data_IF_786541254848
#
_entry.id   IF_786541254848
#
_cell.length_a   1.000
_cell.length_b   1.000
_cell.length_c   1.000
_cell.angle_alpha   90.00
_cell.angle_beta   90.00
_cell.angle_gamma   90.00
#
_symmetry.space_group_name_H-M   'P 1'
#
loop_
_entity.id
_entity.type
_entity.pdbx_description
1 polymer ?
#
# COMPACT_ATOMS: atom_id res chain seq x y z
N UNK A 1 -3.05 -21.27 17.61
CA UNK A 1 -3.33 -20.32 17.10
C UNK A 1 -3.96 -19.63 16.66
N UNK A 2 -5.41 -18.74 16.60
CA UNK A 2 -6.50 -18.89 15.78
C UNK A 2 -5.90 -18.33 14.29
N UNK A 3 -6.70 -18.85 13.38
CA UNK A 3 -6.84 -18.29 12.23
C UNK A 3 -7.61 -17.34 11.89
N UNK A 4 -6.70 -16.08 12.58
CA UNK A 4 -7.42 -15.03 12.40
C UNK A 4 -8.40 -14.60 10.86
N UNK A 5 -9.20 -14.90 10.86
CA UNK A 5 -10.15 -14.45 9.70
C UNK A 5 -9.39 -12.49 9.21
N UNK A 6 -9.31 -12.92 8.04
CA UNK A 6 -8.45 -11.42 7.38
C UNK A 6 -9.63 -10.20 7.84
N UNK A 7 -9.40 -9.22 8.25
CA UNK A 7 -10.88 -8.31 8.48
C UNK A 7 -11.27 -7.89 7.44
N UNK A 8 -12.55 -7.69 6.96
CA UNK A 8 -13.52 -7.33 5.60
C UNK A 8 -13.86 -5.81 6.04
N UNK A 9 -14.42 -5.45 5.11
CA UNK A 9 -15.43 -4.24 5.43
C UNK A 9 -17.04 -3.91 5.54
N UNK A 10 -17.24 -4.83 5.88
CA UNK A 10 -18.55 -5.89 7.07
C UNK A 10 -18.08 -5.83 8.73
N UNK A 11 -16.37 -5.66 8.90
CA UNK A 11 -16.21 -5.61 10.07
C UNK A 11 -15.64 -4.68 10.72
N UNK A 12 -15.21 -3.77 9.42
CA UNK A 12 -15.37 -2.37 9.52
C UNK A 12 -16.47 -2.07 9.66
N UNK A 13 -17.42 -1.73 8.95
CA UNK A 13 -18.63 -1.18 9.70
C UNK A 13 -19.05 -1.94 10.95
N UNK A 14 -18.74 -3.34 11.36
CA UNK A 14 -19.95 -3.64 12.70
C UNK A 14 -19.26 -2.90 13.51
N UNK A 15 -17.92 -2.83 13.57
CA UNK A 15 -16.81 -2.40 14.53
C UNK A 15 -16.99 -1.00 14.51
N UNK A 16 -16.57 0.01 13.78
CA UNK A 16 -16.79 1.48 13.72
C UNK A 16 -17.67 2.16 13.15
N UNK A 17 -19.21 1.61 12.56
CA UNK A 17 -20.26 2.62 12.31
C UNK A 17 -19.49 3.00 11.27
N UNK A 18 -18.78 3.07 10.13
CA UNK A 18 -17.80 3.92 9.29
C UNK A 18 -18.44 2.79 7.69
N UNK A 19 -18.59 3.64 6.71
CA UNK A 19 -18.62 3.19 5.43
C UNK A 19 -17.52 3.51 4.21
N UNK A 20 -16.34 3.49 4.24
CA UNK A 20 -15.70 3.60 2.98
C UNK A 20 -16.22 4.04 1.08
N UNK A 21 -15.84 4.97 1.25
CA UNK A 21 -16.04 5.00 -0.28
C UNK A 21 -15.04 4.46 -1.24
N UNK A 22 -15.49 3.84 -2.27
CA UNK A 22 -14.49 3.14 -2.98
C UNK A 22 -14.05 4.19 -4.23
N UNK A 23 -12.61 4.25 -4.15
CA UNK A 23 -12.13 5.28 -5.39
C UNK A 23 -11.19 4.52 -6.49
N UNK A 24 -10.60 3.60 -6.31
CA UNK A 24 -10.09 3.45 -7.39
C UNK A 24 -9.86 1.85 -7.46
N UNK A 25 -9.38 1.27 -8.64
CA UNK A 25 -8.65 -0.06 -8.61
C UNK A 25 -7.36 -0.01 -9.31
N UNK A 26 -5.93 -0.41 -8.15
CA UNK A 26 -4.71 0.05 -8.84
C UNK A 26 -4.19 -1.01 -10.01
N UNK A 27 -3.84 -0.77 -11.37
CA UNK A 27 -3.78 -0.85 -12.05
C UNK A 27 -1.96 -0.89 -12.18
N UNK A 28 -0.73 -2.22 -12.44
CA UNK A 28 0.45 -1.95 -12.26
C UNK A 28 0.49 -1.72 -13.87
N UNK A 29 2.09 -1.39 -14.41
CA UNK A 29 2.50 -0.69 -15.61
C UNK A 29 2.67 -2.54 -16.28
N UNK A 30 2.19 -3.16 -17.49
CA UNK A 30 2.22 -4.42 -18.09
C UNK A 30 3.80 -4.33 -18.66
N UNK A 31 3.96 -5.52 -19.23
CA UNK A 31 4.89 -5.67 -20.03
C UNK A 31 4.27 -5.88 -21.71
N UNK A 32 5.70 -5.84 -22.70
CA UNK A 32 5.16 -6.20 -23.95
C UNK A 32 4.55 -7.77 -24.17
N UNK A 33 4.15 -8.78 -22.99
CA UNK A 33 3.77 -10.31 -23.42
C UNK A 33 2.54 -9.82 -21.69
N UNK A 34 2.07 -9.03 -21.76
CA UNK A 34 0.83 -8.48 -21.11
C UNK A 34 1.07 -8.97 -19.29
N UNK A 35 2.34 -9.47 -18.84
CA UNK A 35 2.66 -9.21 -17.14
C UNK A 35 2.88 -8.16 -16.77
N UNK A 36 3.20 -8.39 -15.66
CA UNK A 36 3.17 -6.99 -14.91
C UNK A 36 4.79 -6.52 -15.13
N UNK A 37 4.99 -5.49 -15.16
CA UNK A 37 6.65 -4.74 -15.14
C UNK A 37 7.11 -4.40 -13.88
N UNK A 38 8.04 -5.96 -13.50
CA UNK A 38 8.99 -5.55 -12.16
C UNK A 38 10.48 -4.48 -12.92
N UNK A 39 10.38 -3.52 -11.53
CA UNK A 39 11.74 -2.73 -11.40
C UNK A 39 12.52 -3.34 -9.92
N UNK A 40 13.71 -2.93 -10.25
CA UNK A 40 14.61 -3.19 -8.73
C UNK A 40 15.15 -1.83 -8.93
N UNK A 41 15.13 -0.91 -8.17
CA UNK A 41 15.44 0.55 -7.79
C UNK A 41 16.81 0.49 -7.90
N UNK A 42 17.04 -0.92 -6.31
CA UNK A 42 18.02 -0.16 -5.72
C UNK A 42 19.49 -0.69 -6.71
N UNK A 43 19.32 -1.75 -7.73
CA UNK A 43 20.27 -1.64 -8.67
C UNK A 43 21.09 -0.39 -9.40
N UNK A 44 20.19 0.56 -9.60
CA UNK A 44 20.77 2.03 -10.40
C UNK A 44 21.44 2.74 -9.41
N UNK A 45 21.11 2.64 -7.96
CA UNK A 45 21.80 3.70 -7.14
C UNK A 45 23.24 3.51 -6.60
N UNK A 46 23.76 4.84 -7.17
CA UNK A 46 25.32 4.76 -6.92
C UNK A 46 25.42 5.07 -5.45
N UNK A 47 25.37 3.58 -4.61
CA UNK A 47 25.50 3.96 -3.30
C UNK A 47 26.71 4.43 -2.72
N UNK A 48 26.92 5.14 -2.95
CA UNK A 48 28.67 6.13 -2.21
C UNK A 48 28.70 5.98 -1.03
N UNK A 49 28.14 5.96 0.31
CA UNK A 49 27.94 5.81 1.30
C UNK A 49 27.45 4.69 2.06
N UNK A 50 27.68 3.81 0.75
CA UNK A 50 27.29 1.50 1.57
C UNK A 50 26.36 1.28 2.33
N UNK A 51 25.09 2.23 1.94
CA UNK A 51 24.38 1.62 2.74
C UNK A 51 23.51 0.66 2.41
N UNK A 52 23.32 -0.04 3.86
CA UNK A 52 22.38 -1.49 3.60
C UNK A 52 20.85 -1.74 3.45
N UNK A 53 20.66 -2.56 2.75
CA UNK A 53 19.20 -2.08 2.50
C UNK A 53 18.66 -2.84 3.68
N UNK A 54 17.17 -2.18 4.05
CA UNK A 54 16.32 -2.90 4.98
C UNK A 54 15.44 -3.84 4.43
N UNK A 55 14.89 -4.76 4.97
CA UNK A 55 14.46 -5.89 5.47
C UNK A 55 13.51 -5.72 3.46
N UNK A 56 12.15 -4.42 3.68
CA UNK A 56 11.77 -4.57 2.11
C UNK A 56 12.53 -4.29 0.94
N UNK A 57 13.64 -3.86 1.05
CA UNK A 57 14.22 -2.69 0.23
C UNK A 57 14.76 -3.41 -0.75
N UNK A 58 15.33 -5.24 -1.08
CA UNK A 58 15.41 -5.58 -2.49
C UNK A 58 14.34 -5.68 -3.38
N UNK A 59 13.40 -5.51 -3.05
CA UNK A 59 12.13 -5.61 -4.13
C UNK A 59 11.37 -7.51 -4.83
N UNK A 60 11.47 -7.27 -5.82
CA UNK A 60 11.31 -6.67 -6.85
C UNK A 60 10.20 -5.67 -6.68
N UNK A 61 9.35 -4.62 -7.12
CA UNK A 61 8.55 -3.60 -7.32
C UNK A 61 7.86 -3.36 -8.17
N UNK A 62 6.39 -3.15 -8.36
CA UNK A 62 5.51 -2.28 -9.57
C UNK A 62 5.89 -1.31 -9.92
N UNK A 63 5.29 -0.56 -10.61
CA UNK A 63 4.67 0.77 -10.96
C UNK A 63 3.40 0.98 -11.36
N UNK A 64 2.50 1.90 -10.36
CA UNK A 64 1.65 2.18 -11.06
C UNK A 64 1.14 3.69 -10.38
N UNK A 65 -0.23 4.30 -11.12
CA UNK A 65 -0.60 5.21 -11.07
C UNK A 65 -2.22 5.77 -10.87
N UNK A 66 -2.55 6.37 -10.11
CA UNK A 66 -4.02 6.68 -9.38
C UNK A 66 -4.13 8.20 -10.45
N UNK A 67 -5.37 8.48 -10.58
CA UNK A 67 -5.72 9.46 -11.55
C UNK A 67 -5.51 11.15 -10.78
N UNK A 68 -5.24 11.66 -10.92
CA UNK A 68 -4.99 12.97 -10.26
C UNK A 68 -6.43 14.08 -9.66
N UNK A 69 -7.34 13.88 -9.97
CA UNK A 69 -8.47 14.10 -9.95
C UNK A 69 -8.56 13.66 -8.66
N UNK A 70 -8.20 13.03 -8.01
CA UNK A 70 -8.27 12.70 -5.98
C UNK A 70 -6.86 13.42 -5.30
N UNK A 71 -6.51 14.55 -5.79
CA UNK A 71 -5.58 15.28 -5.11
C UNK A 71 -5.97 15.67 -3.73
N UNK A 72 -7.32 15.80 -4.13
CA UNK A 72 -8.00 16.78 -2.94
C UNK A 72 -8.24 15.78 -2.17
N UNK A 73 -8.28 14.61 -1.65
CA UNK A 73 -8.74 13.60 -0.82
C UNK A 73 -8.05 13.39 0.46
N UNK A 74 -8.27 13.39 1.22
CA UNK A 74 -7.84 13.29 2.72
C UNK A 74 -8.34 12.04 3.27
N UNK A 75 -7.76 11.66 4.67
CA UNK A 75 -8.39 11.00 5.05
C UNK A 75 -7.87 9.60 5.08
N UNK A 76 -8.56 8.26 6.10
CA UNK A 76 -7.62 7.19 6.12
C UNK A 76 -8.45 6.58 5.09
N UNK A 77 -7.15 5.91 4.14
CA UNK A 77 -7.54 4.76 2.83
C UNK A 77 -7.04 3.47 3.26
N UNK A 78 -8.04 2.45 2.85
CA UNK A 78 -7.42 1.37 2.83
C UNK A 78 -7.41 0.56 1.46
N UNK A 79 -6.49 -0.47 1.85
CA UNK A 79 -5.89 -1.30 0.37
C UNK A 79 -6.81 -2.65 0.97
N UNK A 80 -7.60 -2.85 0.00
CA UNK A 80 -9.06 -4.26 -0.29
C UNK A 80 -7.87 -5.34 -1.41
N UNK A 81 -7.88 -6.43 -1.17
CA UNK A 81 -7.40 -7.49 -2.00
C UNK A 81 -8.31 -8.92 -1.79
N UNK A 82 -9.25 -8.89 -2.45
CA UNK A 82 -10.00 -10.13 -2.38
C UNK A 82 -11.32 -10.05 -1.24
N UNK A 83 -11.65 -9.15 -1.36
CA UNK A 83 -12.98 -8.30 -0.23
C UNK A 83 -12.34 -8.04 1.34
N UNK A 84 -11.10 -8.50 1.43
CA UNK A 84 -10.61 -8.06 2.66
C UNK A 84 -9.45 -6.87 3.15
N UNK A 85 -9.53 -5.96 3.93
CA UNK A 85 -8.68 -4.88 4.21
C UNK A 85 -7.20 -5.89 4.48
N UNK A 86 -6.24 -5.39 3.92
CA UNK A 86 -4.89 -5.83 4.18
C UNK A 86 -4.24 -4.84 4.38
N UNK A 87 -4.47 -3.57 4.35
CA UNK A 87 -3.36 -2.25 4.74
C UNK A 87 -4.82 -1.31 5.13
N UNK A 88 -4.56 -0.45 6.16
CA UNK A 88 -5.10 0.66 6.42
C UNK A 88 -3.71 1.77 6.78
N UNK A 89 -4.20 3.30 6.42
CA UNK A 89 -3.03 4.26 6.73
C UNK A 89 -3.73 5.70 6.83
N UNK A 90 -3.01 6.76 6.65
CA UNK A 90 -3.62 8.06 6.56
C UNK A 90 -2.84 8.79 6.05
N UNK A 91 -3.86 9.69 4.73
CA UNK A 91 -2.87 10.81 4.27
C UNK A 91 -3.69 11.93 3.96
N UNK A 92 -2.53 13.04 3.74
CA UNK A 92 -3.10 14.65 3.89
C UNK A 92 -3.80 14.10 2.51
N UNK A 93 -3.03 14.03 1.36
CA UNK A 93 -3.00 13.29 -0.22
C UNK A 93 -2.80 12.34 -0.60
N UNK A 94 -4.29 11.99 -1.45
CA UNK A 94 -4.30 10.65 -1.48
C UNK A 94 -3.17 10.32 -2.97
N UNK A 95 -3.17 11.36 -3.90
CA UNK A 95 -2.52 11.22 -4.79
C UNK A 95 -1.20 11.53 -4.78
N UNK A 96 -0.69 12.09 -3.65
CA UNK A 96 0.91 12.23 -3.35
C UNK A 96 1.28 10.74 -2.74
N UNK A 97 0.03 10.25 -1.91
CA UNK A 97 0.81 8.67 -1.12
C UNK A 97 0.85 8.06 -1.88
N UNK A 98 -0.07 7.70 -2.80
CA UNK A 98 -0.34 6.36 -3.85
C UNK A 98 0.54 6.51 -4.85
N UNK A 99 1.02 7.78 -5.47
CA UNK A 99 1.72 7.97 -7.03
C UNK A 99 2.93 8.05 -6.74
N UNK A 100 3.34 9.10 -5.38
CA UNK A 100 5.34 9.09 -5.01
C UNK A 100 5.39 7.91 -3.90
N UNK A 101 4.73 7.59 -2.89
CA UNK A 101 5.44 6.98 -2.00
C UNK A 101 4.94 5.26 -2.12
N UNK A 102 4.19 4.97 -2.72
CA UNK A 102 3.88 3.21 -3.33
C UNK A 102 3.68 2.95 -4.52
N UNK A 103 3.47 3.90 -5.87
CA UNK A 103 3.09 4.02 -7.23
C UNK A 103 4.78 3.81 -7.76
N UNK A 104 5.68 4.48 -6.96
CA UNK A 104 6.95 4.38 -7.76
C UNK A 104 8.02 4.57 -6.61
N UNK A 105 9.04 3.06 -6.62
CA UNK A 105 10.13 3.25 -5.60
C UNK A 105 11.12 4.17 -6.03
N UNK A 106 11.56 4.96 -5.47
CA UNK A 106 12.75 5.90 -5.62
C UNK A 106 13.90 4.67 -4.93
N UNK A 107 15.12 5.21 -5.84
CA UNK A 107 16.02 3.96 -4.97
C UNK A 107 16.56 4.26 -3.49
N UNK A 108 16.42 5.42 -3.12
CA UNK A 108 16.72 6.22 -1.99
C UNK A 108 15.80 5.38 -0.63
N UNK A 109 14.48 4.95 -1.20
CA UNK A 109 13.61 4.07 -0.49
C UNK A 109 13.56 3.07 0.41
N UNK A 110 14.95 2.13 -0.77
CA UNK A 110 15.19 1.04 -0.63
C UNK A 110 15.96 0.64 0.41
N UNK A 111 16.71 1.75 1.17
CA UNK A 111 17.96 1.63 2.04
C UNK A 111 17.79 2.18 3.66
N UNK A 112 18.65 1.79 4.34
CA UNK A 112 18.54 2.20 6.21
C UNK A 112 18.19 3.70 5.93
N UNK A 113 17.26 4.27 7.09
CA UNK A 113 16.61 5.49 7.02
C UNK A 113 15.99 5.88 6.04
N UNK A 114 14.76 5.07 5.85
CA UNK A 114 13.82 5.57 4.47
C UNK A 114 12.55 4.86 5.84
N UNK A 115 11.51 4.73 4.96
CA UNK A 115 10.31 4.50 5.90
C UNK A 115 9.98 2.99 4.88
N UNK A 116 10.24 1.56 5.43
CA UNK A 116 9.87 0.32 4.68
C UNK A 116 8.35 0.39 4.34
N UNK A 117 7.93 0.64 4.62
CA UNK A 117 6.57 0.66 4.20
C UNK A 117 6.27 0.95 2.80
N UNK A 118 6.83 1.49 2.14
CA UNK A 118 6.47 2.40 0.99
C UNK A 118 7.33 0.92 -0.20
N UNK A 119 8.74 -0.13 0.46
CA UNK A 119 8.84 -0.86 -0.37
C UNK A 119 7.70 -2.09 -0.28
N UNK A 120 7.18 -2.29 0.93
CA UNK A 120 6.53 -3.62 1.70
C UNK A 120 5.26 -3.34 0.99
N UNK A 121 4.47 -2.03 0.53
CA UNK A 121 3.65 -2.09 0.46
C UNK A 121 3.36 -2.43 -1.17
N UNK A 122 3.93 -2.08 -1.71
CA UNK A 122 4.59 -1.80 -3.15
C UNK A 122 4.40 -3.22 -3.40
N UNK A 123 5.58 -3.81 -3.01
CA UNK A 123 5.93 -5.36 -3.16
C UNK A 123 4.53 -6.08 -3.23
N UNK A 124 3.42 -5.69 -2.14
CA UNK A 124 2.71 -6.79 -1.54
C UNK A 124 1.52 -6.25 -2.82
N UNK A 125 1.52 -5.15 -3.60
CA UNK A 125 0.80 -4.44 -4.36
C UNK A 125 1.46 -5.62 -5.60
N UNK A 126 2.31 -5.62 -6.19
CA UNK A 126 2.82 -6.65 -6.93
C UNK A 126 2.48 -8.38 -7.40
N UNK A 127 2.77 -8.33 -6.27
CA UNK A 127 2.49 -10.12 -5.44
C UNK A 127 0.70 -10.01 -5.97
N UNK A 128 0.08 -9.25 -5.61
CA UNK A 128 -1.38 -9.52 -5.65
C UNK A 128 -1.81 -9.54 -6.94
N UNK A 129 -1.06 -8.56 -7.89
CA UNK A 129 -1.28 -8.31 -9.72
C UNK A 129 -0.91 -9.89 -10.03
N UNK A 130 0.34 -10.28 -9.83
CA UNK A 130 0.72 -11.62 -10.52
C UNK A 130 -0.05 -12.29 -10.50
N UNK A 131 -0.79 -12.34 -8.84
CA UNK A 131 -1.70 -13.16 -8.98
C UNK A 131 -3.20 -13.15 -9.28
N UNK A 132 -3.10 -12.22 -10.54
CA UNK A 132 -4.16 -11.41 -10.88
C UNK A 132 -5.39 -11.45 -9.87
N UNK A 133 -5.14 -10.80 -8.56
CA UNK A 133 -6.08 -9.98 -7.68
C UNK A 133 -6.24 -8.66 -7.68
N UNK A 134 -7.37 -7.87 -7.79
CA UNK A 134 -7.57 -6.52 -8.08
C UNK A 134 -7.13 -6.22 -6.64
N UNK A 135 -6.55 -5.01 -5.92
CA UNK A 135 -6.27 -4.04 -4.99
C UNK A 135 -6.89 -2.59 -5.40
N UNK A 136 -8.07 -2.76 -4.48
CA UNK A 136 -9.24 -1.77 -4.45
C UNK A 136 -8.27 -0.53 -3.17
N UNK A 137 -8.84 0.75 -3.46
CA UNK A 137 -8.28 1.93 -2.71
C UNK A 137 -9.58 2.16 -2.03
N UNK A 138 -10.23 1.93 -1.14
CA UNK A 138 -11.14 2.41 -0.17
C UNK A 138 -10.54 3.62 0.65
N UNK A 139 -11.62 4.67 0.79
CA UNK A 139 -11.59 6.17 1.66
C UNK A 139 -12.22 6.55 2.68
N UNK A 140 -11.75 6.54 3.95
CA UNK A 140 -13.15 7.06 5.37
C UNK A 140 -12.55 9.43 4.78
N UNK A 141 -13.01 9.36 4.13
CA UNK A 141 -13.01 10.97 3.57
C UNK A 141 -12.86 11.75 4.89
N UNK A 142 -11.54 12.47 5.39
CA UNK A 142 -11.71 13.59 6.48
C UNK A 142 -11.42 12.94 7.94
N UNK A 143 -11.31 11.36 8.01
CA UNK A 143 -10.73 10.79 9.00
C UNK A 143 -9.30 11.44 9.23
N UNK A 144 -9.55 11.68 10.84
CA UNK A 144 -8.01 12.37 11.58
C UNK A 144 -7.28 10.67 11.49
N UNK A 145 -5.99 10.47 11.59
CA UNK A 145 -4.84 9.92 11.49
C UNK A 145 -5.20 9.10 12.47
N UNK A 146 -5.55 9.15 14.19
CA UNK A 146 -6.37 8.04 15.23
C UNK A 146 -6.84 7.09 14.80
N UNK A 147 -8.34 7.36 13.79
CA UNK A 147 -8.71 6.56 12.99
C UNK A 147 -8.02 5.25 12.28
N UNK A 148 -7.06 5.55 11.66
CA UNK A 148 -6.13 4.53 11.40
C UNK A 148 -5.46 3.73 12.27
N UNK A 149 -4.45 4.13 13.76
CA UNK A 149 -4.61 3.59 14.29
C UNK A 149 -5.49 2.70 15.42
N UNK A 150 -6.72 3.13 15.10
CA UNK A 150 -7.54 2.30 15.78
C UNK A 150 -8.11 1.29 15.08
N UNK A 151 -8.26 1.22 13.52
CA UNK A 151 -8.34 0.35 12.59
C UNK A 151 -6.93 -0.98 12.80
N UNK A 152 -5.59 -0.34 12.77
CA UNK A 152 -4.88 -1.60 13.22
C UNK A 152 -4.80 -2.47 14.05
N UNK A 153 -5.13 -1.32 15.60
CA UNK A 153 -5.08 -2.08 16.16
C UNK A 153 -6.19 -2.79 16.64
N UNK A 154 -7.35 -2.72 16.06
CA UNK A 154 -8.50 -3.71 16.35
C UNK A 154 -8.68 -4.98 15.25
N UNK A 155 -8.24 -4.47 13.85
CA UNK A 155 -8.68 -5.31 12.94
C UNK A 155 -7.26 -5.98 12.13
N UNK A 156 -5.84 -5.44 12.46
CA UNK A 156 -4.90 -6.33 12.56
C UNK A 156 -4.62 -6.67 11.12
N UNK A 157 -4.60 -5.67 10.20
CA UNK A 157 -4.38 -5.68 8.69
C UNK A 157 -3.12 -6.56 8.27
N UNK A 158 -3.27 -7.25 7.24
CA UNK A 158 -2.04 -8.16 7.60
C UNK A 158 -0.83 -7.50 7.00
N UNK A 159 -0.76 -6.12 6.35
CA UNK A 159 0.03 -5.84 5.48
C UNK A 159 0.64 -4.64 6.42
N UNK A 160 -0.52 -4.47 7.82
CA UNK A 160 -0.03 -3.02 8.92
C UNK A 160 1.26 -4.54 9.81
N UNK A 161 0.77 -5.37 10.11
CA UNK A 161 1.38 -6.22 11.18
C UNK A 161 2.59 -6.63 10.10
N UNK A 162 2.92 -6.81 8.95
CA UNK A 162 4.48 -7.36 8.24
C UNK A 162 5.55 -6.11 8.48
N UNK A 163 5.03 -4.84 9.22
CA UNK A 163 5.69 -3.77 9.69
C UNK A 163 6.49 -3.77 11.15
N UNK A 164 6.02 -4.57 11.98
CA UNK A 164 5.88 -4.84 13.04
C UNK A 164 7.43 -5.52 13.30
#
# INVERSE_FOLDING_TARGET
MASGKEPTLQDLTREFHITPDLVWTIDPEHNSRGGITEFNPCDRFPNRNGLMLHEWGEGPFCRFRIPGRFRDLQGVYLLVVGGKIVFAGWSQNLVQRMNQNYGTISPRKCFDGSEPENCLVNHRILIAAQAKLKVIIYLIPNASPEVSDEIVDKLCPQWNLDLE
#
